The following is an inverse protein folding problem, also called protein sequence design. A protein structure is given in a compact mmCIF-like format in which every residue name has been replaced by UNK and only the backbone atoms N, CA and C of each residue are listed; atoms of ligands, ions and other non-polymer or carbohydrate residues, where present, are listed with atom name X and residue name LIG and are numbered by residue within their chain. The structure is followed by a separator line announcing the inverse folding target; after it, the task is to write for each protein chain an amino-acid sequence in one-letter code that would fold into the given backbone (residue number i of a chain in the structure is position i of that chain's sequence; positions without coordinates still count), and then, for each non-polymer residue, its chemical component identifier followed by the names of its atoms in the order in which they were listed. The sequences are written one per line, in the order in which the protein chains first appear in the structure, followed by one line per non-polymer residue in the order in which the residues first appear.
data_IF_323293810877
#
_entry.id   IF_323293810877
#
_cell.length_a   1.000
_cell.length_b   1.000
_cell.length_c   1.000
_cell.angle_alpha   90.00
_cell.angle_beta   90.00
_cell.angle_gamma   90.00
#
_symmetry.space_group_name_H-M   'P 1'
#
loop_
_entity.id
_entity.type
_entity.pdbx_description
1 polymer ?
#
# COMPACT_ATOMS: atom_id res chain seq x y z
N UNK A 1 -18.84 -2.61 23.06
CA UNK A 1 -18.44 -4.19 22.94
C UNK A 1 -17.23 -3.86 22.15
N UNK A 2 -16.10 -4.96 23.09
CA UNK A 2 -14.66 -5.45 22.62
C UNK A 2 -15.16 -6.88 21.61
N UNK A 3 -14.64 -6.75 20.35
CA UNK A 3 -14.27 -8.11 19.81
C UNK A 3 -13.95 -9.36 20.51
N UNK A 4 -14.69 -10.40 20.06
CA UNK A 4 -14.12 -11.34 20.75
C UNK A 4 -12.62 -11.92 20.17
N UNK A 5 -11.62 -12.25 20.86
CA UNK A 5 -11.08 -12.72 21.13
C UNK A 5 -10.14 -13.60 19.83
N UNK A 6 -11.12 -14.41 19.65
CA UNK A 6 -11.01 -15.20 18.07
C UNK A 6 -11.18 -14.42 17.08
N UNK A 7 -11.91 -13.28 16.87
CA UNK A 7 -12.13 -12.21 16.05
C UNK A 7 -11.21 -11.45 15.70
N UNK A 8 -10.17 -10.97 16.96
CA UNK A 8 -9.10 -10.64 17.10
C UNK A 8 -7.63 -11.23 16.44
N UNK A 9 -7.93 -12.66 16.47
CA UNK A 9 -7.11 -13.74 16.08
C UNK A 9 -6.83 -13.83 14.95
N UNK A 10 -8.03 -14.22 14.64
CA UNK A 10 -8.29 -14.12 12.97
C UNK A 10 -7.71 -12.89 11.85
N UNK A 11 -7.88 -11.85 12.69
CA UNK A 11 -7.45 -10.58 12.08
C UNK A 11 -6.27 -10.25 11.89
N UNK A 12 -5.28 -10.72 13.11
CA UNK A 12 -3.90 -10.93 13.01
C UNK A 12 -3.22 -12.02 11.93
N UNK A 13 -4.02 -13.00 11.73
CA UNK A 13 -3.30 -14.33 10.70
C UNK A 13 -3.64 -13.33 9.59
N UNK A 14 -5.00 -13.01 9.11
CA UNK A 14 -5.09 -12.03 7.60
C UNK A 14 -4.20 -11.03 7.58
N UNK A 15 -3.60 -10.40 8.44
CA UNK A 15 -2.83 -9.15 7.90
C UNK A 15 -1.37 -10.17 8.07
N UNK A 16 -1.20 -11.16 8.94
CA UNK A 16 0.28 -11.24 8.60
C UNK A 16 0.30 -12.35 6.99
N UNK A 17 -0.99 -12.56 6.74
CA UNK A 17 -0.26 -13.22 5.61
C UNK A 17 -0.47 -12.57 3.88
N UNK A 18 -1.21 -11.38 3.85
CA UNK A 18 -2.55 -10.67 3.04
C UNK A 18 -2.08 -8.74 3.28
N UNK A 19 -1.31 -8.85 3.90
CA UNK A 19 -1.77 -6.95 4.55
C UNK A 19 -2.42 -6.34 5.19
N UNK A 20 -2.67 -5.49 4.80
CA UNK A 20 -4.27 -4.65 4.32
C UNK A 20 -5.36 -4.90 3.84
N UNK A 21 -4.74 -5.01 2.33
CA UNK A 21 -5.97 -5.95 1.63
C UNK A 21 -6.63 -7.10 2.24
N UNK A 22 -5.94 -8.01 3.06
CA UNK A 22 -6.34 -8.87 3.54
C UNK A 22 -7.83 -8.63 4.69
N UNK A 23 -7.93 -7.45 4.90
CA UNK A 23 -8.57 -6.80 5.80
C UNK A 23 -9.33 -5.98 5.40
N UNK A 24 -9.31 -5.94 4.29
CA UNK A 24 -10.53 -5.80 3.18
C UNK A 24 -11.81 -6.08 3.61
N UNK A 25 -13.00 -5.09 3.76
CA UNK A 25 -14.28 -6.23 3.50
C UNK A 25 -15.05 -6.54 2.49
N UNK A 26 -14.80 -7.31 2.13
CA UNK A 26 -15.34 -8.36 1.28
C UNK A 26 -16.45 -8.32 0.70
N UNK A 27 -17.21 -8.13 -0.11
CA UNK A 27 -18.65 -8.23 -0.78
C UNK A 27 -19.27 -9.52 -0.04
N UNK A 28 -20.56 -9.28 0.83
CA UNK A 28 -20.56 -10.08 1.23
C UNK A 28 -22.43 -10.88 0.43
N UNK A 29 -21.94 -11.76 0.11
CA UNK A 29 -23.24 -12.13 -0.78
C UNK A 29 -23.04 -12.62 -2.38
N UNK A 30 -23.65 -13.53 -2.97
CA UNK A 30 -23.83 -14.33 -4.41
C UNK A 30 -23.90 -12.92 -4.97
N UNK A 31 -22.50 -13.18 -5.71
CA UNK A 31 -22.66 -11.42 -6.93
C UNK A 31 -23.63 -11.79 -7.92
N UNK A 32 -24.52 -10.55 -8.59
CA UNK A 32 -25.58 -10.24 -9.37
C UNK A 32 -25.47 -11.07 -10.74
N UNK A 33 -26.61 -11.49 -11.55
CA UNK A 33 -26.23 -12.41 -12.71
C UNK A 33 -25.57 -10.56 -13.13
N UNK A 34 -24.82 -10.91 -14.58
CA UNK A 34 -24.24 -9.97 -15.19
C UNK A 34 -25.16 -9.14 -15.87
N UNK A 35 -25.74 -8.20 -15.78
CA UNK A 35 -26.49 -7.46 -16.57
C UNK A 35 -25.37 -6.29 -17.63
N UNK A 36 -25.09 -6.85 -18.61
CA UNK A 36 -23.66 -6.19 -19.60
C UNK A 36 -24.44 -5.11 -19.92
N UNK A 37 -24.29 -3.76 -18.94
CA UNK A 37 -24.50 -2.40 -19.06
C UNK A 37 -23.74 -1.54 -17.69
N UNK A 38 -22.77 -1.56 -16.89
CA UNK A 38 -21.97 -0.52 -16.84
C UNK A 38 -20.92 0.05 -17.03
N UNK A 39 -20.35 0.86 -17.96
CA UNK A 39 -19.37 1.57 -18.39
C UNK A 39 -19.31 2.15 -16.96
N UNK A 40 -18.35 2.03 -16.00
CA UNK A 40 -18.23 3.01 -14.55
C UNK A 40 -16.86 2.92 -15.12
N UNK A 41 -16.40 4.27 -16.06
CA UNK A 41 -15.26 4.48 -15.97
C UNK A 41 -14.33 5.17 -14.22
N UNK A 42 -14.40 3.89 -13.38
CA UNK A 42 -13.54 4.19 -12.36
C UNK A 42 -12.25 5.54 -12.92
N UNK A 43 -12.52 5.99 -13.33
CA UNK A 43 -11.24 6.86 -13.08
C UNK A 43 -9.77 6.75 -11.82
N UNK A 44 -9.34 6.14 -12.15
CA UNK A 44 -8.27 5.21 -11.53
C UNK A 44 -7.49 6.96 -10.44
N UNK A 45 -7.89 7.28 -9.89
CA UNK A 45 -7.17 8.21 -8.83
C UNK A 45 -6.20 7.09 -8.74
N UNK A 46 -4.89 7.37 -8.65
CA UNK A 46 -3.88 6.54 -8.40
C UNK A 46 -3.51 6.42 -7.08
N UNK A 47 -4.32 5.31 -6.60
CA UNK A 47 -4.35 5.04 -5.43
C UNK A 47 -2.71 5.21 -4.88
N UNK A 48 -2.50 5.77 -4.03
CA UNK A 48 -0.97 5.54 -2.67
C UNK A 48 -0.70 4.56 -2.39
N UNK A 49 -0.14 3.95 -3.61
CA UNK A 49 0.25 2.62 -3.12
C UNK A 49 -0.04 2.01 -4.71
N UNK A 50 -0.17 2.69 -5.92
CA UNK A 50 0.09 2.23 -7.29
C UNK A 50 1.58 1.96 -7.43
N UNK A 51 2.15 0.46 -8.20
CA UNK A 51 3.39 0.61 -8.49
C UNK A 51 4.05 1.86 -9.03
N UNK A 52 3.65 2.92 -9.93
CA UNK A 52 4.20 3.99 -10.51
C UNK A 52 4.29 4.91 -9.41
N UNK A 53 3.62 5.22 -8.05
CA UNK A 53 3.50 5.84 -7.23
C UNK A 53 4.70 5.79 -6.18
N UNK A 54 4.78 4.36 -6.12
CA UNK A 54 5.78 3.71 -5.07
C UNK A 54 7.25 4.07 -6.13
N UNK A 55 7.19 3.78 -7.41
CA UNK A 55 8.42 3.69 -7.98
C UNK A 55 9.03 4.96 -8.34
N UNK A 56 8.21 6.42 -8.15
CA UNK A 56 8.36 7.65 -8.58
C UNK A 56 8.99 7.96 -6.73
N UNK A 57 8.41 7.54 -5.36
CA UNK A 57 8.68 7.25 -4.40
C UNK A 57 10.53 7.11 -4.00
N UNK A 58 10.70 6.26 -4.84
CA UNK A 58 12.01 5.17 -4.04
C UNK A 58 12.82 6.09 -5.05
N UNK A 59 12.56 6.47 -6.51
CA UNK A 59 13.81 7.52 -7.20
C UNK A 59 14.06 8.32 -6.65
N UNK A 60 12.80 9.50 -5.84
CA UNK A 60 12.87 10.59 -4.95
C UNK A 60 13.81 10.08 -3.67
N UNK A 61 13.90 9.10 -3.00
CA UNK A 61 14.07 8.92 -2.08
C UNK A 61 16.09 8.35 -2.57
N UNK A 62 16.28 7.94 -3.69
CA UNK A 62 16.96 7.50 -4.24
C UNK A 62 18.59 8.30 -4.27
N UNK A 63 18.16 9.51 -5.02
CA UNK A 63 18.32 11.18 -5.31
C UNK A 63 18.83 11.55 -3.85
N UNK A 64 17.78 11.72 -3.02
CA UNK A 64 18.00 12.10 -1.50
C UNK A 64 19.39 11.68 -0.64
N UNK A 65 19.28 10.30 -0.51
CA UNK A 65 20.23 9.69 -0.37
C UNK A 65 21.43 9.97 -0.95
N UNK A 66 21.48 9.60 -2.53
CA UNK A 66 22.81 9.87 -3.03
C UNK A 66 23.71 11.54 -2.99
N UNK A 67 22.74 12.34 -2.64
CA UNK A 67 22.61 13.74 -1.96
C UNK A 67 23.79 13.89 -0.94
N UNK A 68 23.06 13.18 0.25
CA UNK A 68 23.62 13.29 1.75
C UNK A 68 24.47 12.53 2.01
N UNK A 69 25.30 10.74 1.30
CA UNK A 69 26.03 10.48 0.69
C UNK A 69 27.32 11.69 0.53
N UNK A 70 26.82 12.21 -0.34
CA UNK A 70 28.35 13.39 -0.99
C UNK A 70 28.41 14.41 -0.20
N UNK A 71 27.56 14.72 0.51
CA UNK A 71 27.61 15.80 2.27
C UNK A 71 28.30 14.96 2.87
N UNK A 72 28.21 13.79 3.38
CA UNK A 72 28.98 13.40 4.26
C UNK A 72 30.38 12.81 3.84
N UNK A 73 30.94 12.26 2.64
CA UNK A 73 31.93 12.44 2.18
C UNK A 73 32.40 13.67 2.32
N UNK A 74 31.99 14.75 1.76
CA UNK A 74 32.87 16.12 1.78
C UNK A 74 33.30 16.88 2.93
N UNK A 75 32.67 16.25 4.40
CA UNK A 75 32.58 16.53 5.61
C UNK A 75 33.74 15.70 6.48
N UNK A 76 33.63 14.28 5.93
CA UNK A 76 34.35 13.38 6.66
C UNK A 76 36.01 13.85 5.93
N UNK A 77 35.88 14.41 4.28
CA UNK A 77 37.42 14.74 4.36
C UNK A 77 37.70 16.23 4.68
N UNK A 78 37.51 16.65 5.29
CA UNK A 78 37.95 18.08 6.41
C UNK A 78 37.83 17.72 7.52
N UNK A 79 37.81 16.55 7.96
CA UNK A 79 38.05 15.94 9.35
C UNK A 79 39.30 15.49 9.07
#
# INVERSE_FOLDING_TARGET
MIPSFTTVYQWKKQFELGGLDALEPKKKGRPSMKNKNTKQDTKKIPAEGSVEALQAELERLRMENAYLKKLNALVQNKE
#
